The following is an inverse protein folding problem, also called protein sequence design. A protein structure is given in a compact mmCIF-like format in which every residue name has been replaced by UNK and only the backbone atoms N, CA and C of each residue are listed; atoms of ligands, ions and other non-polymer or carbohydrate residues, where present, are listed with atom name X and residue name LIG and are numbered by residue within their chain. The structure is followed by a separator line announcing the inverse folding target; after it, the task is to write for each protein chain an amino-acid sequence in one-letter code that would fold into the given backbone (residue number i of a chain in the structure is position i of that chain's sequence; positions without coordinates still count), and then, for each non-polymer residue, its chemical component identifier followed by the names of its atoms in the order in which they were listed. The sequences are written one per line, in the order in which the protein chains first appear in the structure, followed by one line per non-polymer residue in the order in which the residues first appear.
data_IF_826502915099
#
_entry.id   IF_826502915099
#
_cell.length_a   1.000
_cell.length_b   1.000
_cell.length_c   1.000
_cell.angle_alpha   90.00
_cell.angle_beta   90.00
_cell.angle_gamma   90.00
#
_symmetry.space_group_name_H-M   'P 1'
#
loop_
_entity.id
_entity.type
_entity.pdbx_description
1 polymer ?
#
# COMPACT_ATOMS: atom_id res chain seq x y z
N UNK A 1 5.79 -10.47 8.59
CA UNK A 1 6.94 -9.37 7.75
C UNK A 1 6.24 -7.91 7.77
N UNK A 2 6.96 -7.17 8.19
CA UNK A 2 6.76 -5.90 8.23
C UNK A 2 6.45 -5.17 6.96
N UNK A 3 5.27 -4.55 6.81
CA UNK A 3 5.10 -3.31 5.69
C UNK A 3 4.83 -2.21 6.20
N UNK A 4 5.47 -1.35 5.49
CA UNK A 4 5.80 -0.36 5.58
C UNK A 4 4.65 0.93 4.44
N UNK A 5 4.05 1.42 4.85
CA UNK A 5 2.94 1.96 3.91
C UNK A 5 3.39 3.65 3.71
N UNK A 6 3.52 4.08 2.44
CA UNK A 6 3.47 5.62 2.63
C UNK A 6 2.22 6.19 1.38
N UNK A 7 1.25 6.86 1.58
CA UNK A 7 0.12 7.94 0.98
C UNK A 7 0.61 8.81 0.78
N UNK A 8 0.81 9.40 -0.22
CA UNK A 8 1.68 11.07 -0.89
C UNK A 8 0.45 11.81 -0.25
N UNK A 9 -0.88 11.29 -0.64
CA UNK A 9 -1.77 12.32 -0.26
C UNK A 9 -1.85 12.85 1.66
N UNK A 10 -1.66 13.79 1.72
CA UNK A 10 -0.98 14.31 3.31
C UNK A 10 0.40 13.72 3.97
N UNK A 11 1.07 13.11 3.04
CA UNK A 11 2.46 12.64 3.52
C UNK A 11 2.07 11.60 4.55
N UNK A 12 1.45 10.60 4.34
CA UNK A 12 0.62 9.59 5.47
C UNK A 12 1.41 8.52 5.31
N UNK A 13 2.38 8.17 6.73
CA UNK A 13 2.95 7.12 6.29
C UNK A 13 2.56 6.41 7.38
N UNK A 14 2.83 4.50 7.41
CA UNK A 14 2.29 3.67 8.60
C UNK A 14 3.48 2.32 8.13
N UNK A 15 3.76 1.49 9.56
CA UNK A 15 4.53 0.11 9.20
C UNK A 15 3.24 -0.56 10.12
N UNK A 16 2.73 -2.07 9.32
CA UNK A 16 2.10 -3.11 9.75
C UNK A 16 2.86 -4.79 9.88
N UNK A 17 3.07 -5.23 11.06
CA UNK A 17 3.30 -6.40 10.84
C UNK A 17 2.02 -7.24 10.05
N UNK A 18 2.36 -8.00 8.64
CA UNK A 18 1.46 -9.23 8.48
C UNK A 18 2.05 -10.50 8.36
N UNK A 19 1.17 -11.27 8.09
CA UNK A 19 1.16 -12.88 8.41
C UNK A 19 1.71 -13.38 7.27
N UNK A 20 1.10 -12.73 6.06
CA UNK A 20 1.14 -13.49 4.45
C UNK A 20 1.12 -11.63 3.55
N UNK A 21 2.01 -11.81 2.60
CA UNK A 21 1.68 -10.98 1.43
C UNK A 21 0.59 -10.90 0.76
N UNK A 22 -0.22 -10.65 1.20
CA UNK A 22 -2.29 -10.61 0.56
C UNK A 22 -2.83 -9.15 0.23
N UNK A 23 -3.40 -9.03 -0.93
CA UNK A 23 -3.63 -8.17 -1.55
C UNK A 23 -4.65 -7.40 -0.30
N UNK A 24 -5.97 -8.35 -0.03
CA UNK A 24 -6.80 -8.10 0.52
C UNK A 24 -6.41 -6.86 2.31
N UNK A 25 -5.04 -8.03 3.15
CA UNK A 25 -4.65 -7.60 3.90
C UNK A 25 -4.27 -6.25 3.52
N UNK A 26 -2.99 -6.09 2.76
CA UNK A 26 -3.02 -4.83 2.54
C UNK A 26 -3.72 -3.70 2.25
N UNK A 27 -5.02 -4.09 1.45
CA UNK A 27 -6.08 -2.90 1.42
C UNK A 27 -6.98 -2.81 2.09
N UNK A 28 -7.08 -3.35 3.27
CA UNK A 28 -7.54 -3.34 4.07
C UNK A 28 -6.59 -2.29 5.09
N UNK A 29 -5.32 -2.39 5.40
CA UNK A 29 -4.31 -1.36 6.02
C UNK A 29 -4.67 0.14 5.38
N UNK A 30 -4.60 0.11 4.06
CA UNK A 30 -4.93 1.52 3.14
C UNK A 30 -5.64 2.24 3.33
N UNK A 31 -7.21 1.21 3.20
CA UNK A 31 -8.60 1.64 3.93
C UNK A 31 -8.69 2.16 5.23
N UNK A 32 -8.00 1.64 6.45
CA UNK A 32 -7.93 1.54 7.92
C UNK A 32 -7.54 3.32 8.01
N UNK A 33 -6.37 3.24 7.50
CA UNK A 33 -4.89 4.51 7.30
C UNK A 33 -4.68 5.44 6.82
N UNK A 34 -5.07 4.80 5.54
CA UNK A 34 -4.38 5.49 4.59
C UNK A 34 -5.34 7.00 3.88
N UNK A 35 -6.32 7.54 4.94
CA UNK A 35 -7.32 8.33 4.36
C UNK A 35 -7.38 8.77 3.00
N UNK A 36 -7.44 7.72 2.25
CA UNK A 36 -7.62 7.97 0.94
C UNK A 36 -9.32 7.62 0.11
N UNK A 37 -9.47 9.05 -0.71
CA UNK A 37 -10.80 9.34 -1.38
C UNK A 37 -11.45 8.18 -2.39
N UNK A 38 -10.60 7.58 -2.57
CA UNK A 38 -10.85 6.52 -3.64
C UNK A 38 -11.22 4.87 -3.11
N UNK A 39 -11.93 4.61 -3.58
CA UNK A 39 -12.45 3.33 -3.30
C UNK A 39 -12.02 2.00 -4.10
N UNK A 40 -12.01 2.16 -5.14
CA UNK A 40 -10.86 1.54 -6.10
C UNK A 40 -9.67 1.85 -6.53
N UNK A 41 -8.83 0.22 -5.55
CA UNK A 41 -7.15 0.72 -5.53
C UNK A 41 -6.64 -0.53 -6.40
N UNK A 42 -5.97 -0.32 -6.98
CA UNK A 42 -4.93 -1.83 -7.52
C UNK A 42 -3.69 -1.31 -6.79
N UNK A 43 -2.75 -2.87 -6.44
CA UNK A 43 -1.77 -2.95 -5.62
C UNK A 43 -0.98 -3.81 -6.73
N UNK A 44 0.39 -3.64 -7.11
CA UNK A 44 1.28 -3.91 -7.71
C UNK A 44 2.32 -4.28 -6.99
N UNK A 45 3.25 -5.31 -7.06
CA UNK A 45 4.18 -5.43 -6.14
C UNK A 45 5.50 -6.29 -7.48
N UNK A 46 6.46 -5.93 -6.78
CA UNK A 46 7.99 -6.53 -7.58
C UNK A 46 8.96 -7.58 -6.37
N UNK A 47 8.99 -8.85 -6.33
CA UNK A 47 9.49 -9.15 -5.24
C UNK A 47 11.03 -8.99 -5.71
N UNK A 48 11.76 -8.79 -6.44
CA UNK A 48 12.95 -8.18 -6.77
C UNK A 48 13.42 -7.29 -5.94
N UNK A 49 12.91 -5.96 -5.76
CA UNK A 49 12.53 -4.75 -5.18
C UNK A 49 12.10 -4.59 -3.68
N UNK A 50 11.06 -5.65 -3.73
CA UNK A 50 10.60 -5.71 -2.39
C UNK A 50 9.27 -4.07 -1.97
N UNK A 51 9.02 -3.86 -3.24
CA UNK A 51 7.73 -2.65 -3.62
C UNK A 51 7.00 -3.04 -3.92
N UNK A 52 5.95 -2.05 -3.86
CA UNK A 52 4.94 -2.17 -4.35
C UNK A 52 3.99 -1.04 -4.47
N UNK A 53 3.22 -0.53 -5.18
CA UNK A 53 2.54 0.57 -5.75
C UNK A 53 1.40 0.61 -5.49
N UNK A 54 0.77 1.29 -5.04
CA UNK A 54 -0.71 1.70 -4.88
C UNK A 54 -1.53 2.77 -6.07
N UNK A 55 -2.29 2.43 -6.74
CA UNK A 55 -2.96 3.04 -7.60
C UNK A 55 -4.60 3.33 -7.62
N UNK A 56 -5.10 4.33 -8.23
CA UNK A 56 -6.62 4.53 -8.15
C UNK A 56 -7.32 4.52 -9.20
N UNK A 57 -8.60 4.42 -9.55
CA UNK A 57 -9.16 4.24 -10.24
C UNK A 57 -8.36 5.07 -11.64
N UNK A 58 -7.99 6.24 -11.14
CA UNK A 58 -7.98 6.99 -12.83
C UNK A 58 -6.23 6.84 -12.74
N UNK A 59 -5.67 5.46 -12.83
CA UNK A 59 -4.48 4.89 -12.96
C UNK A 59 -3.25 6.16 -12.36
N UNK A 60 -3.63 6.68 -11.42
CA UNK A 60 -2.51 7.84 -10.62
C UNK A 60 -2.14 6.72 -9.80
N UNK A 61 -0.32 7.28 -9.25
CA UNK A 61 0.17 6.43 -8.48
C UNK A 61 -0.49 7.20 -7.04
N UNK A 62 -0.92 7.08 -6.07
CA UNK A 62 -1.16 7.33 -5.08
C UNK A 62 -0.35 7.54 -3.46
N UNK A 63 0.38 6.35 -3.57
CA UNK A 63 1.50 5.90 -2.50
C UNK A 63 2.17 4.63 -3.31
N UNK A 64 2.87 4.26 -2.38
CA UNK A 64 3.67 2.79 -2.57
C UNK A 64 3.83 2.07 -0.58
N UNK A 65 4.23 1.26 -1.01
CA UNK A 65 4.59 0.05 0.05
C UNK A 65 5.79 -0.56 -0.26
N UNK A 66 6.42 -0.82 1.15
CA UNK A 66 7.88 -1.60 0.84
C UNK A 66 7.38 -3.14 1.78
N UNK A 67 8.33 -4.11 1.78
CA UNK A 67 8.31 -4.72 2.50
C UNK A 67 10.11 -4.94 3.23
N UNK A 68 9.98 -5.44 4.59
CA UNK A 68 11.53 -6.05 5.13
C UNK A 68 11.83 -7.16 4.70
N UNK A 69 12.46 -7.45 3.38
CA UNK A 69 12.77 -8.57 3.13
C UNK A 69 14.78 -8.17 3.67
#
# INVERSE_FOLDING_TARGET
MKVNFNIFKNNTSWNALIHQLNGDVLLRHIFMKGNIDSRDIELSYCDETCQGKIINSENQLIGNFSISC
#
